data_IF_540983745956
#
_entry.id   IF_540983745956
#
_cell.length_a   1.000
_cell.length_b   1.000
_cell.length_c   1.000
_cell.angle_alpha   90.00
_cell.angle_beta   90.00
_cell.angle_gamma   90.00
#
_symmetry.space_group_name_H-M   'P 1'
#
loop_
_entity.id
_entity.type
_entity.pdbx_description
1 polymer ?
#
# COMPACT_ATOMS: atom_id res chain seq x y z
N UNK A 1 -4.56 24.42 8.84
CA UNK A 1 -3.86 24.97 8.47
C UNK A 1 -3.64 24.02 6.91
N UNK A 2 -3.07 24.66 5.72
CA UNK A 2 -3.36 24.04 4.48
C UNK A 2 -1.96 24.57 3.60
N UNK A 3 -1.14 23.71 3.17
CA UNK A 3 0.52 23.55 3.10
C UNK A 3 -0.02 24.41 2.11
N UNK A 4 1.73 25.21 1.93
CA UNK A 4 1.59 26.38 0.68
C UNK A 4 2.59 25.60 -0.62
N UNK A 5 3.02 24.51 -0.41
CA UNK A 5 3.15 23.67 -1.41
C UNK A 5 3.46 22.29 -0.77
N UNK A 6 3.36 21.43 -1.68
CA UNK A 6 3.73 19.88 -1.68
C UNK A 6 4.92 19.37 -2.54
N UNK A 7 5.46 18.46 -1.77
CA UNK A 7 6.65 17.72 -2.51
C UNK A 7 5.69 16.48 -2.86
N UNK A 8 6.27 15.62 -4.02
CA UNK A 8 5.59 14.42 -3.88
C UNK A 8 6.84 13.70 -4.49
N UNK A 9 6.81 12.31 -4.14
CA UNK A 9 7.89 10.82 -4.80
C UNK A 9 7.54 10.63 -5.97
N UNK A 10 7.85 11.26 -7.03
CA UNK A 10 8.18 10.97 -8.20
C UNK A 10 7.27 11.20 -9.10
N UNK A 11 5.71 11.48 -8.88
CA UNK A 11 4.77 11.93 -9.57
C UNK A 11 3.66 12.82 -8.82
N UNK A 12 3.02 13.84 -9.66
CA UNK A 12 1.81 14.72 -10.02
C UNK A 12 0.37 14.28 -9.12
N UNK A 13 -0.20 14.78 -8.01
CA UNK A 13 -1.45 14.22 -7.49
C UNK A 13 -2.54 14.78 -7.99
N UNK A 14 -3.26 14.23 -8.78
CA UNK A 14 -4.14 14.84 -9.74
C UNK A 14 -5.63 15.54 -8.68
N UNK A 15 -6.15 16.65 -8.92
CA UNK A 15 -6.92 17.50 -8.68
C UNK A 15 -6.42 17.31 -7.36
N UNK A 16 -5.40 17.66 -6.95
CA UNK A 16 -4.79 18.54 -6.05
C UNK A 16 -4.39 19.94 -6.08
N UNK A 17 -4.96 20.87 -5.91
CA UNK A 17 -4.98 22.41 -6.13
C UNK A 17 -4.68 23.03 -5.35
N UNK A 18 -3.02 22.54 -4.89
CA UNK A 18 -1.61 23.08 -4.05
C UNK A 18 -1.30 22.91 -5.60
N UNK A 19 0.24 23.80 -5.65
CA UNK A 19 1.38 23.84 -6.11
C UNK A 19 2.11 22.70 -5.67
N UNK A 20 2.46 21.68 -6.70
CA UNK A 20 3.53 20.70 -5.88
C UNK A 20 5.08 20.39 -7.21
N UNK A 21 5.42 20.03 -6.64
CA UNK A 21 7.37 19.64 -7.19
C UNK A 21 7.30 18.58 -6.78
N UNK A 22 7.12 17.37 -8.27
CA UNK A 22 7.50 15.97 -8.23
C UNK A 22 8.70 15.63 -7.97
N UNK A 23 9.49 14.86 -7.23
CA UNK A 23 10.90 14.33 -7.07
C UNK A 23 11.38 13.06 -7.11
N UNK A 24 12.17 13.21 -7.98
CA UNK A 24 12.03 11.32 -8.27
C UNK A 24 13.53 11.26 -7.09
N UNK A 25 13.18 10.04 -6.72
CA UNK A 25 13.90 9.72 -5.29
C UNK A 25 13.65 10.12 -4.01
N UNK A 26 11.96 11.19 -4.14
CA UNK A 26 11.98 11.72 -3.21
C UNK A 26 12.63 11.54 -1.73
N UNK A 27 11.80 10.33 -1.24
CA UNK A 27 12.43 9.60 -0.28
C UNK A 27 13.59 9.33 0.26
N UNK A 28 14.80 9.54 -0.62
CA UNK A 28 16.16 9.93 -0.54
C UNK A 28 16.55 11.12 -0.54
N UNK A 29 16.36 12.83 -0.61
CA UNK A 29 16.17 13.67 -1.24
C UNK A 29 15.21 14.29 -0.28
N UNK A 30 14.78 14.43 0.21
CA UNK A 30 13.39 15.48 1.28
C UNK A 30 13.42 14.88 2.28
N UNK A 31 13.58 15.42 3.45
CA UNK A 31 13.09 14.58 4.95
C UNK A 31 11.67 15.17 4.99
N UNK A 32 10.83 15.57 4.31
CA UNK A 32 9.18 15.56 4.09
C UNK A 32 8.81 14.78 3.42
N UNK A 33 9.52 13.89 2.45
CA UNK A 33 8.69 13.04 2.01
C UNK A 33 9.02 11.31 2.45
N UNK A 34 10.77 11.18 3.13
CA UNK A 34 10.98 10.54 3.67
C UNK A 34 10.26 10.38 5.18
N UNK A 35 9.96 11.11 5.53
CA UNK A 35 8.85 11.39 6.64
C UNK A 35 7.65 10.61 6.49
N UNK A 36 7.02 11.33 5.41
CA UNK A 36 5.69 10.82 5.04
C UNK A 36 5.75 9.01 4.45
N UNK A 37 6.58 8.98 4.08
CA UNK A 37 6.51 6.98 3.71
C UNK A 37 6.93 6.32 4.79
N UNK A 38 7.43 6.90 6.47
CA UNK A 38 7.67 6.30 7.34
C UNK A 38 6.55 6.08 7.68
N UNK A 39 5.68 7.04 7.71
CA UNK A 39 4.08 7.30 8.54
C UNK A 39 3.03 6.59 7.79
N UNK A 40 3.43 6.94 6.58
CA UNK A 40 2.52 5.91 5.50
C UNK A 40 2.30 4.21 5.41
N UNK A 41 3.75 3.90 5.16
CA UNK A 41 4.51 2.88 5.62
C UNK A 41 4.28 1.82 7.11
N UNK A 42 4.46 2.49 7.97
CA UNK A 42 3.76 1.80 9.54
C UNK A 42 2.27 1.93 9.75
N UNK A 43 1.44 3.03 9.05
CA UNK A 43 0.38 3.24 9.24
C UNK A 43 -0.17 1.88 8.25
N UNK A 44 0.43 1.43 7.27
CA UNK A 44 -0.54 0.47 6.54
C UNK A 44 0.21 -0.96 6.83
N UNK A 45 1.49 -1.29 7.37
CA UNK A 45 1.46 -2.48 8.30
C UNK A 45 1.01 -2.72 9.62
N UNK A 46 0.27 -1.51 9.96
CA UNK A 46 -0.44 -1.44 11.25
C UNK A 46 -2.17 -2.27 10.97
N UNK A 47 -2.80 -1.92 9.94
CA UNK A 47 -4.11 -2.00 9.34
C UNK A 47 -3.38 -3.06 9.24
N UNK A 48 -2.42 -3.79 8.15
CA UNK A 48 -2.54 -5.67 7.86
C UNK A 48 -2.46 -6.23 8.87
N UNK A 49 -1.57 -5.93 10.19
CA UNK A 49 -2.03 -6.80 10.96
C UNK A 49 -3.65 -6.50 11.78
N UNK A 50 -3.98 -5.63 11.84
CA UNK A 50 -5.37 -5.59 12.38
C UNK A 50 -6.15 -6.45 11.11
N UNK A 51 -6.12 -6.25 9.88
CA UNK A 51 -6.97 -7.55 8.84
C UNK A 51 -6.30 -8.82 8.91
N UNK A 52 -5.39 -9.39 9.41
CA UNK A 52 -4.67 -10.67 9.92
C UNK A 52 -6.34 -11.29 10.96
N UNK A 53 -5.98 -10.77 12.07
CA UNK A 53 -6.99 -10.70 12.90
C UNK A 53 -8.38 -10.96 12.22
N UNK A 54 -8.76 -10.67 11.59
CA UNK A 54 -10.39 -10.00 10.78
C UNK A 54 -10.23 -11.64 10.07
N UNK A 55 -9.12 -11.46 9.37
CA UNK A 55 -9.01 -12.60 8.18
C UNK A 55 -7.78 -13.61 7.87
N UNK A 56 -7.78 -14.32 9.16
CA UNK A 56 -6.53 -15.16 9.48
C UNK A 56 -6.15 -16.40 9.07
N UNK A 57 -6.89 -16.93 7.65
CA UNK A 57 -6.39 -17.74 6.57
C UNK A 57 -5.15 -17.45 5.60
N UNK A 58 -5.19 -15.97 5.24
CA UNK A 58 -4.03 -15.05 4.74
C UNK A 58 -2.99 -14.72 4.89
N UNK A 59 -3.08 -14.79 6.40
CA UNK A 59 -1.55 -14.04 6.66
C UNK A 59 -0.70 -12.66 6.42
N UNK A 60 -1.76 -12.01 6.54
CA UNK A 60 -0.98 -10.37 5.96
C UNK A 60 -0.49 -9.75 7.30
N UNK A 61 -0.40 -10.44 8.23
CA UNK A 61 0.58 -9.93 9.23
C UNK A 61 2.15 -10.21 8.79
N UNK A 62 2.03 -11.18 7.71
CA UNK A 62 3.61 -11.53 7.56
C UNK A 62 4.14 -10.99 6.33
N UNK A 63 2.81 -10.98 4.98
CA UNK A 63 3.42 -10.25 3.61
C UNK A 63 2.81 -9.41 3.45
N UNK A 64 2.20 -8.86 4.17
CA UNK A 64 1.45 -7.17 4.04
C UNK A 64 0.74 -6.85 3.04
N UNK A 65 0.05 -8.30 2.48
CA UNK A 65 -1.28 -8.42 1.26
C UNK A 65 -0.04 -8.53 -0.36
N UNK A 66 1.30 -8.54 -0.05
CA UNK A 66 2.41 -8.58 -1.19
C UNK A 66 1.74 -9.92 -1.61
N UNK A 67 1.63 -10.27 -3.00
CA UNK A 67 1.33 -11.20 -3.88
C UNK A 67 2.80 -12.58 -3.53
N UNK A 68 2.69 -13.10 -2.51
CA UNK A 68 3.71 -14.07 -2.19
C UNK A 68 3.15 -15.28 -2.15
N UNK A 69 4.09 -16.32 -2.40
CA UNK A 69 3.49 -17.94 -2.43
C UNK A 69 2.74 -18.06 -1.56
N UNK A 70 2.90 -17.65 -0.20
CA UNK A 70 1.81 -18.05 0.98
C UNK A 70 0.51 -17.80 0.72
N UNK A 71 0.43 -16.53 0.24
CA UNK A 71 -0.33 -15.35 0.39
C UNK A 71 -1.83 -16.19 -1.34
N UNK A 72 -0.86 -16.32 -2.15
CA UNK A 72 -1.36 -16.97 -3.46
C UNK A 72 -2.15 -17.86 -3.11
N UNK A 73 -1.14 -19.49 -2.68
CA UNK A 73 -1.61 -20.26 -1.75
C UNK A 73 -3.20 -20.64 -0.98
N UNK A 74 -2.84 -19.12 -0.17
CA UNK A 74 -4.07 -19.21 0.81
C UNK A 74 -5.42 -18.91 -0.10
N UNK A 75 -5.01 -17.69 -1.25
CA UNK A 75 -6.47 -17.33 -2.26
C UNK A 75 -7.00 -18.35 -2.70
N UNK A 76 -5.89 -19.50 -3.65
CA UNK A 76 -6.04 -20.53 -4.21
C UNK A 76 -7.00 -21.35 -3.51
N UNK A 77 -6.90 -21.87 -2.03
CA UNK A 77 -7.22 -22.53 -1.33
C UNK A 77 -8.43 -22.27 -0.95
N UNK A 78 -8.95 -20.93 -0.12
CA UNK A 78 -9.77 -19.95 0.44
C UNK A 78 -10.90 -19.29 -0.50
N UNK A 79 -10.62 -18.95 -1.52
CA UNK A 79 -10.94 -17.65 -2.28
C UNK A 79 -10.35 -16.90 -1.92
N UNK A 80 -10.73 -15.26 -2.67
CA UNK A 80 -10.47 -14.29 -2.05
C UNK A 80 -11.80 -13.20 -1.09
N UNK A 81 -10.89 -12.81 -0.20
CA UNK A 81 -11.58 -11.94 0.93
C UNK A 81 -11.98 -10.45 0.39
N UNK A 82 -13.12 -9.94 0.94
CA UNK A 82 -13.38 -8.44 0.58
C UNK A 82 -12.28 -7.13 0.54
N UNK A 83 -11.23 -7.44 1.17
CA UNK A 83 -9.95 -6.38 0.74
C UNK A 83 -9.17 -6.74 -0.55
N UNK A 84 -9.18 -8.07 -0.87
CA UNK A 84 -8.37 -7.60 -2.45
C UNK A 84 -8.64 -7.34 -3.12
N UNK A 85 -7.67 -6.95 -4.25
CA UNK A 85 -7.88 -6.37 -5.21
C UNK A 85 -8.27 -7.29 -6.15
N UNK A 86 -9.17 -7.29 -7.00
CA UNK A 86 -10.08 -8.33 -7.45
C UNK A 86 -9.58 -8.27 -9.01
N UNK A 87 -8.86 -7.36 -9.54
CA UNK A 87 -8.36 -6.66 -10.52
C UNK A 87 -6.94 -7.95 -11.01
N UNK A 88 -6.53 -7.84 -9.64
CA UNK A 88 -4.82 -8.17 -9.74
C UNK A 88 -4.86 -9.40 -9.01
N UNK A 89 -5.79 -9.97 -8.20
CA UNK A 89 -5.77 -11.49 -8.07
C UNK A 89 -5.76 -12.27 -9.31
N UNK A 90 -6.57 -11.85 -10.64
CA UNK A 90 -6.81 -12.87 -11.88
C UNK A 90 -5.52 -12.95 -12.44
N UNK A 91 -4.58 -12.09 -11.76
CA UNK A 91 -3.14 -12.40 -12.86
C UNK A 91 -2.57 -13.97 -11.96
N UNK A 92 -2.84 -14.29 -10.96
CA UNK A 92 -2.22 -15.75 -10.08
C UNK A 92 -3.48 -16.65 -10.06
N UNK A 93 -4.57 -16.55 -10.39
CA UNK A 93 -5.68 -17.43 -9.93
C UNK A 93 -6.93 -16.94 -10.88
N UNK A 94 -7.43 -18.05 -10.98
CA UNK A 94 -8.74 -18.23 -11.95
C UNK A 94 -10.17 -17.85 -10.82
N UNK A 95 -10.13 -17.29 -9.92
CA UNK A 95 -10.77 -16.74 -9.26
C UNK A 95 -11.50 -15.35 -9.94
#
# INVERSE_FOLDING_TARGET
MIPDHVLTDAFVIENLNINQTPVTHGDALSVSIAAASIIAKVSRDRMMNEYDRIYPRYGFAKHKGYGTKEHINAIKKYGICPIHRKTFVKNYTDV
#
